data_IF_992382490554
#
_entry.id   IF_992382490554
#
_cell.length_a   1.000
_cell.length_b   1.000
_cell.length_c   1.000
_cell.angle_alpha   90.00
_cell.angle_beta   90.00
_cell.angle_gamma   90.00
#
_symmetry.space_group_name_H-M   'P 1'
#
loop_
_entity.id
_entity.type
_entity.pdbx_description
1 polymer ?
#
# COMPACT_ATOMS: atom_id res chain seq x y z
N UNK A 1 -37.09 13.04 9.79
CA UNK A 1 -36.20 13.61 9.11
C UNK A 1 -34.80 13.48 9.90
N UNK A 2 -34.16 12.33 9.22
CA UNK A 2 -32.97 11.71 9.78
C UNK A 2 -31.52 12.22 8.83
N UNK A 3 -30.86 13.31 9.18
CA UNK A 3 -29.97 13.17 8.43
C UNK A 3 -28.73 12.32 8.34
N UNK A 4 -28.66 11.37 7.25
CA UNK A 4 -27.77 10.47 7.47
C UNK A 4 -26.85 11.29 7.26
N UNK A 5 -25.52 11.05 8.10
CA UNK A 5 -24.35 12.15 7.76
C UNK A 5 -23.07 11.54 6.72
N UNK A 6 -23.41 10.21 6.28
CA UNK A 6 -22.43 9.67 5.54
C UNK A 6 -22.35 10.18 4.01
N UNK A 7 -22.71 11.43 3.68
CA UNK A 7 -22.39 11.83 2.74
C UNK A 7 -21.09 12.82 1.98
N UNK A 8 -20.64 12.90 2.67
CA UNK A 8 -19.47 13.64 2.91
C UNK A 8 -18.30 13.09 2.64
N UNK A 9 -18.39 11.84 1.89
CA UNK A 9 -17.03 11.46 1.28
C UNK A 9 -16.67 11.96 -0.07
N UNK A 10 -15.78 12.90 0.39
CA UNK A 10 -15.35 13.58 -1.01
C UNK A 10 -14.39 12.84 -1.71
N UNK A 11 -15.60 13.05 -2.92
CA UNK A 11 -14.72 11.87 -4.41
C UNK A 11 -13.29 11.62 -3.98
N UNK A 12 -12.78 10.18 -4.34
CA UNK A 12 -11.18 9.70 -4.04
C UNK A 12 -10.40 10.06 -3.07
N UNK A 13 -11.31 10.39 -2.00
CA UNK A 13 -10.58 10.21 -0.59
C UNK A 13 -9.68 8.94 -0.20
N UNK A 14 -9.96 7.78 -0.86
CA UNK A 14 -9.03 6.32 -0.94
C UNK A 14 -8.16 6.79 -1.39
N UNK A 15 -7.97 7.29 -2.67
CA UNK A 15 -6.86 7.93 -3.41
C UNK A 15 -5.89 8.30 -3.10
N UNK A 16 -6.14 9.57 -2.76
CA UNK A 16 -5.46 10.63 -1.65
C UNK A 16 -4.92 9.78 -0.71
N UNK A 17 -5.60 9.01 0.29
CA UNK A 17 -5.11 8.30 1.68
C UNK A 17 -3.85 7.45 0.86
N UNK A 18 -4.08 6.87 -0.27
CA UNK A 18 -3.20 5.91 -0.81
C UNK A 18 -1.93 6.40 -1.16
N UNK A 19 -2.43 7.68 -1.77
CA UNK A 19 -0.90 8.45 -2.26
C UNK A 19 -0.34 9.09 -1.49
N UNK A 20 -0.69 9.60 0.17
CA UNK A 20 -0.30 10.30 0.71
C UNK A 20 0.40 8.94 1.57
N UNK A 21 -0.31 7.50 1.76
CA UNK A 21 0.46 6.83 2.46
C UNK A 21 1.72 6.16 1.89
N UNK A 22 1.63 6.18 0.34
CA UNK A 22 2.95 5.35 -0.56
C UNK A 22 3.61 6.60 -0.39
N UNK A 23 3.94 8.30 -0.45
CA UNK A 23 4.59 9.29 -0.28
C UNK A 23 5.52 9.14 0.62
N UNK A 24 4.76 8.93 2.31
CA UNK A 24 4.99 9.12 2.99
C UNK A 24 6.27 7.40 3.26
N UNK A 25 5.61 6.88 2.55
CA UNK A 25 6.52 5.47 2.76
C UNK A 25 7.59 5.56 1.55
N UNK A 26 7.72 6.20 1.05
CA UNK A 26 8.71 7.04 -0.04
C UNK A 26 9.66 7.75 0.59
N UNK A 27 8.85 8.48 1.04
CA UNK A 27 10.29 9.76 2.00
C UNK A 27 10.96 8.77 3.16
N UNK A 28 10.39 7.69 3.78
CA UNK A 28 11.11 6.98 4.76
C UNK A 28 12.20 6.24 3.84
N UNK A 29 12.11 5.76 2.92
CA UNK A 29 13.01 4.74 2.11
C UNK A 29 14.13 5.78 1.40
N UNK A 30 14.37 7.05 1.08
CA UNK A 30 15.09 8.12 0.98
C UNK A 30 15.62 8.71 2.18
N UNK A 31 15.21 8.58 3.08
CA UNK A 31 15.71 8.94 4.60
C UNK A 31 16.76 8.19 4.86
N UNK A 32 16.84 6.36 4.48
CA UNK A 32 17.30 5.39 4.99
C UNK A 32 18.54 5.30 3.79
N UNK A 33 18.10 5.62 2.92
CA UNK A 33 18.75 5.90 1.66
C UNK A 33 20.00 6.76 1.26
N UNK A 34 19.37 7.61 2.09
CA UNK A 34 20.30 9.40 2.49
C UNK A 34 21.87 8.80 3.55
N UNK A 35 21.43 7.72 4.38
CA UNK A 35 22.14 7.47 5.62
C UNK A 35 21.67 7.21 6.58
N UNK A 36 20.05 7.78 7.06
CA UNK A 36 19.24 7.99 7.98
C UNK A 36 19.68 6.25 8.60
N UNK A 37 19.38 6.42 10.14
CA UNK A 37 19.67 5.21 10.29
C UNK A 37 18.15 4.65 12.11
N UNK A 38 17.48 5.88 12.04
CA UNK A 38 16.21 5.84 12.41
C UNK A 38 15.53 4.90 12.44
N UNK A 39 15.13 3.70 12.59
CA UNK A 39 14.22 2.42 12.23
C UNK A 39 14.84 1.49 11.77
N UNK A 40 15.84 2.26 10.84
CA UNK A 40 16.06 1.07 9.79
C UNK A 40 16.88 -0.62 10.30
N UNK A 41 17.39 -0.42 11.63
CA UNK A 41 18.07 -1.42 12.33
C UNK A 41 16.48 -2.14 12.72
N UNK A 42 16.02 -1.63 12.80
CA UNK A 42 14.54 -2.45 13.48
C UNK A 42 13.97 -3.18 12.35
N UNK A 43 13.79 -2.67 10.92
CA UNK A 43 13.24 -2.65 9.56
C UNK A 43 14.40 -3.79 8.64
N UNK A 44 15.40 -4.13 9.11
CA UNK A 44 16.51 -4.49 8.38
C UNK A 44 17.76 -5.39 9.10
N UNK A 45 17.16 -5.25 10.44
CA UNK A 45 18.60 -6.13 10.92
C UNK A 45 19.76 -6.09 10.77
N UNK A 46 20.57 -7.10 10.64
CA UNK A 46 21.87 -6.67 10.31
C UNK A 46 22.10 -6.28 9.07
N UNK A 47 21.30 -6.23 7.86
CA UNK A 47 21.50 -5.63 6.92
C UNK A 47 21.10 -4.01 7.07
N UNK A 48 20.87 -3.71 7.83
CA UNK A 48 21.00 -2.39 8.26
C UNK A 48 22.44 -1.97 8.98
N UNK A 49 22.99 -2.76 9.61
CA UNK A 49 24.61 -2.30 9.85
C UNK A 49 25.74 -2.43 9.10
N UNK A 50 25.43 -3.36 7.98
CA UNK A 50 26.45 -3.48 7.08
C UNK A 50 26.33 -2.51 5.68
N UNK A 51 24.95 -2.03 5.28
CA UNK A 51 24.33 -1.50 4.30
C UNK A 51 25.59 -1.75 3.05
N UNK A 52 24.97 -2.63 2.42
CA UNK A 52 25.75 -3.66 1.43
C UNK A 52 24.81 -2.63 0.10
N UNK A 53 26.15 -2.02 -0.38
CA UNK A 53 25.59 -0.84 -1.98
C UNK A 53 24.12 -1.69 -2.84
N UNK A 54 24.05 -3.15 -2.92
CA UNK A 54 23.18 -3.67 -3.96
C UNK A 54 22.10 -3.33 -2.80
N UNK A 55 21.71 -3.25 -1.45
CA UNK A 55 20.75 -3.44 -0.95
C UNK A 55 20.31 -1.47 -0.27
N UNK A 56 21.08 -0.75 -0.19
CA UNK A 56 20.89 0.91 -0.54
C UNK A 56 20.42 0.78 -1.61
N UNK A 57 21.14 0.43 -2.81
CA UNK A 57 20.83 0.98 -4.33
C UNK A 57 18.90 -0.03 -4.59
N UNK A 58 18.81 -1.22 -4.24
CA UNK A 58 17.71 -2.36 -5.00
C UNK A 58 17.00 -2.31 -3.79
N UNK A 59 16.98 -1.82 -2.60
CA UNK A 59 16.01 -1.86 -1.41
C UNK A 59 15.74 -0.69 -0.75
N UNK A 60 16.33 0.53 -0.59
CA UNK A 60 16.24 1.66 -0.36
C UNK A 60 15.88 2.29 -1.37
N UNK A 61 16.67 2.66 -2.58
CA UNK A 61 16.53 3.24 -3.41
C UNK A 61 15.29 3.03 -4.55
N UNK A 62 15.65 1.42 -4.79
CA UNK A 62 14.13 1.20 -5.64
C UNK A 62 13.03 0.90 -5.31
N UNK A 63 12.99 0.24 -3.93
CA UNK A 63 11.34 0.52 -3.19
C UNK A 63 10.83 2.30 -3.02
N UNK A 64 11.74 3.15 -2.67
CA UNK A 64 11.54 4.44 -2.43
C UNK A 64 10.70 4.80 -3.73
N UNK A 65 11.30 4.51 -4.99
CA UNK A 65 10.53 4.77 -6.51
C UNK A 65 9.84 3.94 -6.59
N UNK A 66 9.58 2.76 -6.40
CA UNK A 66 8.05 1.85 -6.50
C UNK A 66 7.30 2.46 -5.49
N UNK A 67 7.40 3.15 -4.44
CA UNK A 67 6.43 3.62 -3.55
C UNK A 67 5.99 4.97 -4.02
N UNK A 68 6.93 6.09 -5.01
CA UNK A 68 6.42 6.82 -5.58
C UNK A 68 5.59 6.41 -7.28
N UNK A 69 5.55 5.32 -7.47
CA UNK A 69 4.86 4.99 -8.73
C UNK A 69 3.47 4.33 -7.96
N UNK A 70 3.48 3.84 -6.65
CA UNK A 70 2.36 3.43 -6.02
C UNK A 70 1.67 4.87 -5.36
N UNK A 71 2.12 5.65 -5.00
CA UNK A 71 1.54 7.34 -5.11
C UNK A 71 1.17 7.70 -6.17
N UNK A 72 1.49 7.98 -7.20
CA UNK A 72 0.82 8.01 -8.82
C UNK A 72 -0.33 7.65 -8.82
N UNK A 73 -0.44 5.86 -8.71
CA UNK A 73 -1.71 5.23 -8.87
C UNK A 73 -2.78 5.97 -8.15
N UNK A 74 -2.14 6.24 -6.68
CA UNK A 74 -3.15 6.55 -5.53
C UNK A 74 -3.59 7.52 -6.11
N UNK A 75 -2.83 8.76 -6.38
CA UNK A 75 -3.81 10.08 -7.15
C UNK A 75 -4.92 9.58 -8.36
N UNK A 76 -4.32 9.01 -9.05
CA UNK A 76 -4.68 8.70 -10.34
C UNK A 76 -5.94 7.69 -9.81
N UNK A 77 -6.49 7.14 -8.71
CA UNK A 77 -7.86 6.25 -8.29
C UNK A 77 -7.90 7.59 -7.81
N UNK A 78 -8.16 8.80 -7.04
CA UNK A 78 -8.08 9.84 -6.90
C UNK A 78 -8.80 10.88 -7.85
N UNK A 79 -8.86 10.52 -9.42
CA UNK A 79 -9.36 11.34 -10.24
C UNK A 79 -10.61 10.91 -10.70
N UNK A 80 -11.54 11.34 -11.19
CA UNK A 80 -13.00 11.00 -12.03
C UNK A 80 -12.20 10.41 -13.29
N UNK A 81 -12.70 9.71 -13.72
CA UNK A 81 -12.17 8.67 -14.69
C UNK A 81 -12.93 8.58 -16.10
N UNK A 82 -12.05 8.79 -17.41
CA UNK A 82 -12.72 8.33 -18.06
C UNK A 82 -12.71 6.89 -18.57
N UNK A 83 -14.11 6.86 -19.00
CA UNK A 83 -14.46 4.96 -19.55
C UNK A 83 -13.31 4.75 -20.83
N UNK A 84 -12.85 3.27 -20.37
CA UNK A 84 -11.95 2.60 -21.32
C UNK A 84 -11.16 1.66 -20.17
N UNK A 85 -10.07 0.99 -21.15
CA UNK A 85 -8.98 0.00 -21.08
C UNK A 85 -7.86 0.78 -19.99
N UNK A 86 -7.55 1.64 -19.83
CA UNK A 86 -6.71 2.30 -18.76
C UNK A 86 -7.59 2.77 -17.75
N UNK A 87 -8.89 2.94 -17.58
CA UNK A 87 -9.55 2.86 -16.41
C UNK A 87 -9.81 1.12 -15.84
N UNK A 88 -9.42 0.17 -16.22
CA UNK A 88 -9.61 -1.06 -16.01
C UNK A 88 -8.16 -1.02 -15.39
N UNK A 89 -7.13 -0.60 -16.44
CA UNK A 89 -6.22 -1.17 -15.58
C UNK A 89 -5.00 -0.33 -14.63
N UNK A 90 -5.67 0.45 -14.26
CA UNK A 90 -5.60 1.53 -13.46
C UNK A 90 -6.04 0.54 -11.81
N UNK A 91 -7.39 0.19 -12.42
CA UNK A 91 -8.21 -0.53 -11.20
C UNK A 91 -7.50 -2.10 -10.70
N UNK A 92 -6.94 -2.94 -11.99
CA UNK A 92 -6.23 -3.63 -11.55
C UNK A 92 -5.11 -3.39 -11.17
N UNK A 93 -4.55 -2.52 -11.27
CA UNK A 93 -2.54 -2.41 -10.82
C UNK A 93 -3.06 -1.67 -8.93
N UNK A 94 -4.16 -1.12 -8.69
CA UNK A 94 -4.79 -1.37 -7.53
C UNK A 94 -4.92 -2.15 -6.75
N UNK A 95 -5.78 -3.27 -7.27
CA UNK A 95 -5.84 -4.38 -6.59
C UNK A 95 -4.39 -5.22 -6.54
N UNK A 96 -3.62 -5.26 -7.47
CA UNK A 96 -2.12 -6.10 -7.35
C UNK A 96 -1.28 -5.24 -6.24
N UNK A 97 -1.36 -4.16 -6.27
CA UNK A 97 -0.94 -3.42 -4.87
C UNK A 97 -0.97 -3.82 -3.87
N UNK A 98 -2.65 -3.84 -3.73
CA UNK A 98 -3.67 -4.66 -2.31
C UNK A 98 -2.99 -5.69 -1.84
N UNK A 99 -3.27 -6.97 -3.01
CA UNK A 99 -2.69 -8.02 -2.51
C UNK A 99 -1.21 -8.60 -2.70
N UNK A 100 -0.38 -7.84 -2.97
CA UNK A 100 0.76 -7.98 -2.76
C UNK A 100 1.30 -7.49 -0.86
N UNK A 101 0.41 -5.86 -0.72
CA UNK A 101 0.58 -5.99 0.57
C UNK A 101 0.49 -6.44 1.29
N UNK A 102 -0.74 -7.05 1.59
CA UNK A 102 -1.66 -7.69 2.10
C UNK A 102 -0.82 -9.60 2.12
N UNK A 103 -0.56 -9.96 1.12
CA UNK A 103 0.18 -11.20 0.90
C UNK A 103 1.71 -11.15 1.67
N UNK A 104 2.23 -10.16 1.63
CA UNK A 104 3.24 -9.64 2.45
C UNK A 104 3.06 -9.83 4.02
N UNK A 105 2.07 -9.09 4.34
CA UNK A 105 1.57 -8.85 5.81
C UNK A 105 1.38 -10.30 6.13
N UNK A 106 0.60 -10.72 5.81
CA UNK A 106 0.32 -12.34 5.90
C UNK A 106 0.84 -13.15 6.38
N UNK A 107 1.97 -13.48 4.86
CA UNK A 107 3.07 -14.36 5.06
C UNK A 107 3.95 -14.34 5.92
N UNK A 108 4.05 -12.84 6.26
CA UNK A 108 5.24 -12.03 7.43
C UNK A 108 4.56 -12.62 9.10
N UNK A 109 3.80 -12.25 8.91
CA UNK A 109 3.02 -12.37 10.39
C UNK A 109 2.52 -14.05 10.42
N UNK A 110 2.49 -15.01 9.48
CA UNK A 110 2.49 -16.25 9.67
C UNK A 110 4.11 -17.19 10.11
N UNK A 111 4.87 -16.36 9.11
CA UNK A 111 6.14 -16.94 9.68
C UNK A 111 7.24 -16.80 10.47
N UNK A 112 6.84 -15.54 11.27
CA UNK A 112 6.97 -14.98 12.64
C UNK A 112 6.14 -15.71 14.00
N UNK A 113 4.94 -16.05 13.52
CA UNK A 113 4.20 -16.81 14.57
C UNK A 113 4.64 -18.49 14.64
N UNK A 114 5.31 -18.88 13.63
CA UNK A 114 5.56 -19.95 13.17
C UNK A 114 7.12 -20.16 13.70
N UNK A 115 7.85 -19.11 13.64
CA UNK A 115 9.19 -19.45 14.23
C UNK A 115 9.29 -19.03 15.50
N UNK A 116 7.70 -18.15 16.10
CA UNK A 116 7.83 -18.57 17.98
C UNK A 116 7.50 -20.19 18.42
N UNK A 117 6.79 -20.63 17.37
CA UNK A 117 6.59 -22.27 17.44
C UNK A 117 8.26 -23.10 17.77
N UNK A 118 8.86 -22.53 17.72
CA UNK A 118 10.07 -23.88 18.03
C UNK A 118 11.52 -23.78 16.85
N UNK A 119 11.66 -22.70 16.26
CA UNK A 119 12.87 -22.70 15.47
C UNK A 119 13.21 -21.79 15.32
N UNK A 120 15.28 -21.79 15.65
CA UNK A 120 15.65 -20.30 16.23
C UNK A 120 16.17 -20.18 15.32
N UNK A 121 15.31 -18.89 14.32
CA UNK A 121 15.68 -17.53 13.44
C UNK A 121 16.34 -16.68 14.09
N UNK A 122 17.25 -15.99 14.35
CA UNK A 122 18.58 -15.52 14.56
C UNK A 122 17.98 -14.07 14.57
N UNK A 123 16.44 -13.52 14.92
CA UNK A 123 16.18 -12.16 14.44
C UNK A 123 15.54 -11.71 16.26
N UNK A 124 16.80 -10.60 16.76
CA UNK A 124 16.14 -10.33 18.33
C UNK A 124 14.88 -10.57 18.08
N UNK A 125 14.75 -10.61 19.23
CA UNK A 125 13.10 -10.44 19.81
C UNK A 125 12.60 -9.53 19.39
N UNK A 126 13.26 -8.07 19.75
CA UNK A 126 12.82 -6.78 19.82
C UNK A 126 12.26 -6.33 18.30
N UNK A 127 13.27 -6.39 17.49
CA UNK A 127 13.21 -6.63 15.65
C UNK A 127 12.28 -7.25 15.24
N UNK A 128 11.49 -8.61 16.04
CA UNK A 128 10.23 -8.94 16.02
C UNK A 128 9.29 -8.50 16.08
N UNK A 129 9.12 -7.81 17.76
CA UNK A 129 7.99 -7.34 18.13
C UNK A 129 7.95 -5.95 17.19
N UNK A 130 8.80 -5.01 16.89
CA UNK A 130 8.32 -3.89 16.18
C UNK A 130 7.95 -4.26 14.49
N UNK A 131 9.05 -5.34 14.41
CA UNK A 131 8.07 -5.52 12.74
C UNK A 131 6.56 -6.17 12.53
N UNK A 132 6.34 -7.07 14.09
CA UNK A 132 4.66 -7.13 14.35
C UNK A 132 4.04 -5.91 14.24
N UNK A 133 4.24 -5.37 15.09
CA UNK A 133 3.66 -4.43 15.89
C UNK A 133 3.39 -3.03 15.23
N UNK A 134 4.33 -2.11 14.43
CA UNK A 134 4.17 -1.24 13.60
C UNK A 134 4.79 -1.71 11.86
N UNK A 135 5.48 -2.34 11.25
CA UNK A 135 5.66 -2.44 10.17
C UNK A 135 4.04 -3.13 9.50
N UNK A 136 4.11 -4.59 10.05
CA UNK A 136 3.09 -5.16 9.57
C UNK A 136 1.63 -4.29 9.68
N UNK A 137 1.08 -3.88 10.86
CA UNK A 137 -0.07 -3.21 10.35
C UNK A 137 0.02 -2.23 9.66
N UNK A 138 1.35 -1.48 9.34
CA UNK A 138 1.23 -0.34 8.24
C UNK A 138 1.21 -0.98 6.89
N UNK A 139 1.88 -2.20 6.65
CA UNK A 139 1.45 -2.76 5.02
C UNK A 139 0.28 -2.98 5.04
N UNK A 140 -0.66 -3.92 6.12
CA UNK A 140 -2.04 -4.09 5.87
C UNK A 140 -2.97 -2.51 5.32
N UNK A 141 -2.74 -1.39 6.59
CA UNK A 141 -3.37 -0.38 6.13
C UNK A 141 -2.97 -0.38 4.52
N UNK A 142 -1.71 0.18 4.35
CA UNK A 142 -1.54 0.13 3.01
C UNK A 142 -2.62 -0.95 1.91
N UNK A 143 -2.32 -1.81 2.01
CA UNK A 143 -3.25 -2.60 1.40
C UNK A 143 -4.83 -2.38 1.45
N UNK A 144 -5.35 -2.39 2.44
CA UNK A 144 -7.08 -1.93 2.44
C UNK A 144 -7.00 -0.69 1.62
N UNK A 145 -6.01 0.48 1.57
CA UNK A 145 -6.38 1.54 1.32
C UNK A 145 -5.95 1.53 -0.18
N UNK A 146 -5.28 0.76 -0.39
CA UNK A 146 -5.44 0.82 -2.15
C UNK A 146 -6.66 -0.17 -2.60
N UNK A 147 -6.81 -1.15 -1.64
CA UNK A 147 -8.07 -1.94 -2.28
C UNK A 147 -9.21 -1.13 -2.48
N UNK A 148 -10.01 -0.32 -1.27
CA UNK A 148 -10.76 0.56 -1.14
C UNK A 148 -10.89 1.69 -1.95
N UNK A 149 -9.19 2.16 -2.71
CA UNK A 149 -9.38 3.30 -3.44
C UNK A 149 -9.65 2.56 -4.71
N UNK A 150 -8.96 1.48 -5.32
CA UNK A 150 -9.73 0.52 -6.58
C UNK A 150 -10.87 0.19 -6.26
N UNK A 151 -11.85 -0.11 -5.25
CA UNK A 151 -13.48 -0.41 -5.42
C UNK A 151 -13.93 1.17 -5.82
N UNK A 152 -13.59 2.25 -5.21
CA UNK A 152 -14.46 3.06 -5.37
C UNK A 152 -13.99 3.80 -6.63
N UNK A 153 -12.92 3.31 -7.24
CA UNK A 153 -12.72 4.12 -9.04
C UNK A 153 -13.88 3.10 -10.05
N UNK A 154 -13.87 1.22 -9.23
CA UNK A 154 -14.78 0.53 -10.36
C UNK A 154 -15.87 1.06 -9.80
N UNK A 155 -16.67 1.41 -8.74
CA UNK A 155 -18.23 1.50 -8.91
C UNK A 155 -18.04 2.97 -9.67
N UNK A 156 -17.72 3.96 -9.70
CA UNK A 156 -17.95 5.38 -10.15
C UNK A 156 -17.68 4.86 -11.62
N UNK A 157 -16.96 4.11 -12.43
CA UNK A 157 -17.11 3.68 -13.22
C UNK A 157 -18.19 2.76 -13.57
N UNK A 158 -18.63 1.70 -13.06
CA UNK A 158 -19.82 1.04 -13.56
C UNK A 158 -21.32 1.89 -13.14
N UNK A 159 -21.46 3.04 -12.18
CA UNK A 159 -22.36 3.68 -12.40
C UNK A 159 -22.53 4.46 -13.28
N UNK A 160 -21.57 5.14 -14.28
CA UNK A 160 -21.47 5.86 -15.57
C UNK A 160 -21.82 5.13 -16.51
N UNK A 161 -21.56 3.80 -16.56
CA UNK A 161 -21.53 2.82 -17.48
C UNK A 161 -23.27 2.68 -17.54
N UNK A 162 -23.98 2.80 -16.53
CA UNK A 162 -25.77 2.24 -16.53
C UNK A 162 -26.32 3.97 -17.09
N UNK A 163 -25.67 4.80 -16.81
CA UNK A 163 -26.39 5.83 -17.21
C UNK A 163 -26.29 6.36 -18.57
N UNK A 164 -25.16 5.41 -19.40
CA UNK A 164 -25.52 5.55 -20.66
C UNK A 164 -26.04 4.38 -21.74
N UNK A 165 -26.73 3.85 -20.93
CA UNK A 165 -27.52 2.74 -21.44
C UNK A 165 -28.98 2.42 -21.11
N UNK A 166 -29.63 3.72 -21.28
CA UNK A 166 -30.91 3.60 -20.45
C UNK A 166 -32.25 2.80 -21.58
N UNK A 167 -31.38 2.21 -22.55
CA UNK A 167 -32.26 1.50 -23.59
C UNK A 167 -32.33 0.00 -23.03
N UNK A 168 -31.85 -0.95 -22.27
CA UNK A 168 -32.24 -2.08 -22.22
C UNK A 168 -33.32 -2.87 -21.06
N UNK A 169 -34.04 -1.56 -21.14
CA UNK A 169 -35.23 -2.02 -19.90
C UNK A 169 -36.50 -1.36 -21.21
N UNK A 170 -36.87 -2.32 -22.56
CA UNK A 170 -37.91 -2.98 -22.58
C UNK A 170 -37.93 -3.88 -23.67
#
# INVERSE_FOLDING_TARGET
MHEDPQDRTTPGLWGRIACTWAVAFAALHFYWALGGSRGLSVSAGPLAEERPGWFVAVGLWGVGILCLVGGALGWRLARPRSRGLAGRAVTALGWGVCAVLLVRGVSVEVLLMADATGQEIAVSPEQRLWTLVLWNPWFLVGGLVFGLAARESGRAAGRAGRAEDPGSAV
#
